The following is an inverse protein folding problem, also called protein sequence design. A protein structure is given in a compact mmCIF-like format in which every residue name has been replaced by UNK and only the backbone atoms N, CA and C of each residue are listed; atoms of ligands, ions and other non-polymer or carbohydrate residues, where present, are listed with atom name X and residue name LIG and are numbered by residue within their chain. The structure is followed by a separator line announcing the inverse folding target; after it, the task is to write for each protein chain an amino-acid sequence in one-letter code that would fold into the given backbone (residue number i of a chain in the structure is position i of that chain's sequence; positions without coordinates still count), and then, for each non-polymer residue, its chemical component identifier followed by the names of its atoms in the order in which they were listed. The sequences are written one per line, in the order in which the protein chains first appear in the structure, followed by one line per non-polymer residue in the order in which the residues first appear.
data_IF_118018501734
#
_entry.id   IF_118018501734
#
_cell.length_a   1.000
_cell.length_b   1.000
_cell.length_c   1.000
_cell.angle_alpha   90.00
_cell.angle_beta   90.00
_cell.angle_gamma   90.00
#
_symmetry.space_group_name_H-M   'P 1'
#
loop_
_entity.id
_entity.type
_entity.pdbx_description
1 polymer ?
#
# COMPACT_ATOMS: atom_id res chain seq x y z
N UNK A 1 31.66 13.45 11.61
CA UNK A 1 31.31 12.18 11.87
C UNK A 1 30.49 11.09 11.36
N UNK A 2 30.25 10.47 10.38
CA UNK A 2 29.25 9.24 9.91
C UNK A 2 28.36 8.85 11.02
N UNK A 3 27.51 8.88 11.80
CA UNK A 3 26.67 8.23 12.20
C UNK A 3 26.05 7.46 11.32
N UNK A 4 26.15 6.18 10.52
CA UNK A 4 25.90 5.15 11.39
C UNK A 4 24.49 4.31 10.81
N UNK A 5 24.80 3.78 9.40
CA UNK A 5 24.12 3.26 9.11
C UNK A 5 23.79 1.76 9.77
N UNK A 6 24.48 1.54 10.79
CA UNK A 6 24.40 0.35 11.45
C UNK A 6 23.66 0.09 12.21
N UNK A 7 22.51 1.29 13.01
CA UNK A 7 21.99 1.44 14.17
C UNK A 7 20.48 1.09 13.10
N UNK A 8 20.28 0.80 11.93
CA UNK A 8 18.77 0.74 11.52
C UNK A 8 18.19 -1.02 11.14
N UNK A 9 19.84 -1.57 11.27
CA UNK A 9 19.93 -3.18 10.82
C UNK A 9 19.76 -3.50 12.29
N UNK A 10 20.05 -2.79 13.11
CA UNK A 10 19.81 -3.84 14.10
C UNK A 10 18.54 -3.83 15.53
N UNK A 11 17.80 -2.55 14.96
CA UNK A 11 16.54 -2.53 15.75
C UNK A 11 15.55 -3.68 14.77
N UNK A 12 15.41 -4.07 13.75
CA UNK A 12 14.55 -4.67 13.12
C UNK A 12 15.14 -6.45 13.85
N UNK A 13 16.48 -6.57 14.20
CA UNK A 13 16.43 -8.29 14.92
C UNK A 13 15.78 -8.05 16.16
N UNK A 14 15.91 -7.17 16.48
CA UNK A 14 15.65 -7.25 18.26
C UNK A 14 13.79 -7.15 17.99
N UNK A 15 13.23 -7.37 17.43
CA UNK A 15 11.26 -7.36 17.13
C UNK A 15 10.91 -7.85 18.66
N UNK A 16 10.47 -7.54 19.89
CA UNK A 16 9.49 -8.45 20.40
C UNK A 16 9.03 -9.06 20.19
N UNK A 17 8.51 -10.77 20.80
CA UNK A 17 7.48 -11.48 20.45
C UNK A 17 6.04 -11.58 20.96
N UNK A 18 5.69 -10.45 20.84
CA UNK A 18 4.08 -9.58 21.82
C UNK A 18 3.38 -10.76 20.57
N UNK A 19 1.95 -11.09 21.71
CA UNK A 19 0.93 -11.46 20.99
C UNK A 19 0.16 -10.82 20.18
N UNK A 20 0.20 -9.75 19.90
CA UNK A 20 0.11 -9.16 18.91
C UNK A 20 1.39 -7.77 18.53
N UNK A 21 1.99 -8.09 17.49
CA UNK A 21 2.86 -6.77 17.16
C UNK A 21 1.93 -6.06 16.01
N UNK A 22 1.58 -4.92 16.86
CA UNK A 22 0.86 -3.52 16.28
C UNK A 22 2.33 -2.94 15.71
N UNK A 23 2.62 -3.31 14.59
CA UNK A 23 3.75 -2.91 13.97
C UNK A 23 3.52 -1.61 12.83
N UNK A 24 3.99 -0.30 12.89
CA UNK A 24 4.00 0.42 11.43
C UNK A 24 4.27 -0.65 10.69
N UNK A 25 3.98 -0.42 9.14
CA UNK A 25 4.62 -0.95 7.99
C UNK A 25 5.41 0.55 7.35
N UNK A 26 6.40 0.31 6.90
CA UNK A 26 7.07 1.39 6.32
C UNK A 26 6.71 1.73 5.04
N UNK A 27 6.90 2.77 5.21
CA UNK A 27 6.31 3.63 3.88
C UNK A 27 7.82 3.22 2.32
N UNK A 28 7.64 2.79 1.15
CA UNK A 28 8.28 2.49 0.28
C UNK A 28 8.83 3.85 -0.07
N UNK A 29 10.08 4.12 -0.70
CA UNK A 29 10.61 5.39 -0.99
C UNK A 29 10.04 5.56 -1.95
N UNK A 30 9.74 4.99 -3.13
CA UNK A 30 8.78 5.27 -4.36
C UNK A 30 7.86 3.92 -4.94
N UNK A 31 6.85 3.89 -5.96
CA UNK A 31 5.84 3.18 -6.04
C UNK A 31 5.88 4.00 -7.22
N UNK A 32 5.06 2.76 -8.09
CA UNK A 32 4.76 2.83 -9.87
C UNK A 32 3.04 3.02 -9.71
N UNK A 33 2.40 4.22 -9.92
CA UNK A 33 0.69 3.83 -10.12
C UNK A 33 0.43 4.56 -12.05
N UNK A 34 -0.53 3.61 -13.01
CA UNK A 34 -1.09 4.39 -14.14
C UNK A 34 0.28 4.49 -14.82
N UNK A 35 1.59 4.24 -14.89
CA UNK A 35 2.87 3.84 -15.65
C UNK A 35 3.54 5.53 -15.09
N UNK A 36 3.16 6.31 -14.29
CA UNK A 36 3.56 7.18 -13.30
C UNK A 36 4.57 6.95 -11.64
N UNK A 37 5.78 7.06 -12.05
CA UNK A 37 6.57 6.83 -11.18
C UNK A 37 6.44 8.13 -9.79
N UNK A 38 5.65 7.50 -8.36
CA UNK A 38 5.70 8.63 -7.55
C UNK A 38 6.76 8.75 -6.24
N UNK A 39 7.61 9.47 -6.05
CA UNK A 39 8.31 9.10 -4.58
C UNK A 39 7.60 10.04 -3.43
N UNK A 40 8.42 9.69 -2.70
CA UNK A 40 7.68 9.75 -1.45
C UNK A 40 9.17 10.27 -0.55
N UNK A 41 9.61 11.41 -1.17
CA UNK A 41 10.71 11.99 -0.71
C UNK A 41 10.42 12.97 -0.13
N UNK A 42 9.06 13.76 -0.61
CA UNK A 42 8.66 15.20 0.55
C UNK A 42 7.57 14.15 1.35
N UNK A 43 7.79 14.76 2.49
CA UNK A 43 7.26 14.68 4.15
C UNK A 43 5.72 14.72 3.84
N UNK A 44 5.15 15.14 3.12
CA UNK A 44 3.80 15.84 2.95
C UNK A 44 3.09 14.22 2.17
N UNK A 45 3.93 14.06 1.34
CA UNK A 45 3.98 12.52 0.50
C UNK A 45 3.70 11.65 1.04
N UNK A 46 4.99 11.26 1.99
CA UNK A 46 5.45 10.40 2.79
C UNK A 46 3.89 9.92 4.14
N UNK A 47 3.75 11.06 4.74
CA UNK A 47 2.91 10.69 6.01
C UNK A 47 1.17 10.41 5.73
N UNK A 48 1.06 11.01 4.10
CA UNK A 48 -0.32 10.19 3.73
C UNK A 48 -0.53 9.09 3.54
N UNK A 49 1.03 8.70 2.82
CA UNK A 49 0.96 7.20 2.71
C UNK A 49 1.02 6.82 3.80
N UNK A 50 1.82 6.63 4.78
CA UNK A 50 1.89 6.33 5.83
C UNK A 50 0.63 6.16 6.80
N UNK A 51 -0.39 7.12 6.81
CA UNK A 51 -1.92 6.84 7.15
C UNK A 51 -2.54 5.87 6.81
N UNK A 52 -2.64 5.97 5.38
CA UNK A 52 -3.60 5.00 4.77
C UNK A 52 -2.53 3.33 4.91
N UNK A 53 -1.67 3.36 4.57
CA UNK A 53 -0.61 1.66 4.99
C UNK A 53 -1.62 1.65 6.48
N UNK A 54 -0.92 2.61 7.39
CA UNK A 54 -1.61 2.01 8.86
C UNK A 54 -3.28 1.79 8.40
N UNK A 55 -4.20 2.53 8.47
CA UNK A 55 -5.81 2.39 8.08
C UNK A 55 -5.91 0.69 7.46
N UNK A 56 -5.38 0.33 6.61
CA UNK A 56 -5.24 -0.72 5.69
C UNK A 56 -5.01 -2.20 6.62
N UNK A 57 -3.56 -2.28 6.88
CA UNK A 57 -3.14 -3.08 8.15
C UNK A 57 -3.90 -3.47 9.19
N UNK A 58 -4.60 -2.27 9.71
CA UNK A 58 -5.56 -2.68 11.44
C UNK A 58 -6.97 -2.62 10.82
N UNK A 59 -7.55 -2.41 9.49
CA UNK A 59 -8.60 -2.47 9.00
C UNK A 59 -9.67 -3.83 8.60
N UNK A 60 -8.85 -4.84 8.83
CA UNK A 60 -8.83 -5.99 8.41
C UNK A 60 -10.28 -6.60 7.91
N UNK A 61 -11.38 -6.09 8.56
CA UNK A 61 -12.39 -6.88 7.73
C UNK A 61 -12.93 -6.33 6.76
N UNK A 62 -12.64 -4.46 6.69
CA UNK A 62 -13.34 -4.19 5.25
C UNK A 62 -12.21 -4.92 4.02
N UNK A 63 -10.86 -4.65 4.26
CA UNK A 63 -9.53 -5.26 3.40
C UNK A 63 -10.01 -6.66 3.46
N UNK A 64 -10.38 -7.54 3.86
CA UNK A 64 -11.07 -8.59 3.50
C UNK A 64 -12.09 -9.13 2.88
N UNK A 65 -12.92 -8.15 2.85
CA UNK A 65 -14.40 -7.86 2.03
C UNK A 65 -13.94 -7.43 0.70
N UNK A 66 -12.83 -6.45 0.47
CA UNK A 66 -12.23 -5.85 -0.59
C UNK A 66 -11.54 -7.24 -1.63
N UNK A 67 -10.88 -7.79 -0.83
CA UNK A 67 -10.29 -9.29 -2.01
C UNK A 67 -11.40 -9.73 -2.11
N UNK A 68 -12.50 -10.01 -1.48
CA UNK A 68 -13.70 -11.05 -2.12
C UNK A 68 -14.14 -10.56 -3.18
N UNK A 69 -14.47 -8.89 -2.98
CA UNK A 69 -14.95 -8.41 -4.02
C UNK A 69 -14.06 -7.82 -5.25
N UNK A 70 -12.67 -7.86 -5.06
CA UNK A 70 -11.63 -8.15 -6.45
C UNK A 70 -11.80 -9.16 -6.93
N UNK A 71 -11.64 -9.95 -6.39
CA UNK A 71 -11.97 -11.45 -7.05
C UNK A 71 -12.99 -11.60 -8.29
N UNK A 72 -13.91 -11.21 -7.16
CA UNK A 72 -15.68 -11.09 -8.85
C UNK A 72 -15.22 -9.54 -9.42
N UNK A 73 -14.86 -8.71 -9.29
CA UNK A 73 -15.14 -7.29 -10.19
C UNK A 73 -13.97 -7.28 -11.50
N UNK A 74 -12.77 -8.22 -10.51
CA UNK A 74 -11.23 -7.16 -11.29
C UNK A 74 -11.26 -8.46 -12.71
N UNK A 75 -11.81 -9.42 -12.93
CA UNK A 75 -11.72 -10.49 -14.55
C UNK A 75 -12.94 -9.20 -15.10
N UNK A 76 -14.01 -8.44 -14.42
CA UNK A 76 -14.85 -7.71 -15.20
C UNK A 76 -14.22 -6.41 -16.06
N UNK A 77 -13.68 -5.99 -14.81
CA UNK A 77 -12.87 -4.77 -15.26
C UNK A 77 -11.45 -4.55 -16.35
N UNK A 78 -10.67 -5.82 -15.82
CA UNK A 78 -9.43 -5.80 -16.45
C UNK A 78 -9.69 -6.00 -18.08
N UNK A 79 -10.43 -6.63 -18.63
CA UNK A 79 -11.02 -6.63 -20.19
C UNK A 79 -11.32 -5.53 -20.37
N UNK A 80 -12.04 -4.85 -19.91
CA UNK A 80 -12.54 -3.20 -20.51
C UNK A 80 -11.64 -2.70 -20.40
N UNK A 81 -10.37 -2.31 -19.51
CA UNK A 81 -9.51 -1.50 -19.25
C UNK A 81 -8.99 -1.25 -20.65
N UNK A 82 -8.31 -2.88 -20.79
CA UNK A 82 -7.02 -2.90 -21.69
C UNK A 82 -8.11 -2.95 -23.25
N UNK A 83 -9.57 -2.94 -23.70
CA UNK A 83 -10.19 -2.76 -25.07
C UNK A 83 -10.03 -0.96 -25.01
N UNK A 84 -10.11 -0.49 -23.89
CA UNK A 84 -9.99 0.89 -24.21
C UNK A 84 -8.84 2.05 -24.03
N UNK A 85 -7.31 0.94 -24.18
CA UNK A 85 -6.04 1.67 -23.93
C UNK A 85 -5.84 2.01 -22.37
N UNK A 86 -6.71 2.02 -21.25
CA UNK A 86 -6.34 2.41 -20.45
C UNK A 86 -5.46 1.72 -19.16
N UNK A 87 -4.57 2.15 -18.03
CA UNK A 87 -3.97 1.58 -17.27
C UNK A 87 -4.76 0.66 -16.59
N UNK A 88 -4.31 -0.58 -16.20
CA UNK A 88 -4.47 -1.95 -15.52
C UNK A 88 -4.97 -1.09 -13.95
N UNK A 89 -4.12 -0.26 -13.65
CA UNK A 89 -3.50 -0.18 -12.19
C UNK A 89 -5.07 0.80 -11.68
N UNK A 90 -5.81 1.40 -12.78
CA UNK A 90 -7.01 2.23 -12.51
C UNK A 90 -8.32 1.15 -12.09
N UNK A 91 -8.20 0.22 -11.62
CA UNK A 91 -9.06 -0.77 -11.25
C UNK A 91 -8.87 -0.24 -10.00
N UNK A 92 -8.04 0.16 -8.92
CA UNK A 92 -7.46 0.33 -7.73
C UNK A 92 -8.30 1.61 -7.43
N UNK A 93 -8.58 2.27 -8.12
CA UNK A 93 -9.42 4.04 -8.01
C UNK A 93 -10.85 3.29 -7.76
N UNK A 94 -11.32 2.46 -8.67
CA UNK A 94 -12.76 2.19 -7.83
C UNK A 94 -12.86 1.25 -6.54
N UNK A 95 -11.24 0.77 -5.97
CA UNK A 95 -11.36 0.17 -4.78
C UNK A 95 -11.54 1.37 -3.49
N UNK A 96 -10.53 2.29 -4.15
CA UNK A 96 -10.67 3.27 -3.12
C UNK A 96 -11.90 4.35 -2.76
N UNK A 97 -12.25 4.40 -4.15
CA UNK A 97 -13.69 4.95 -4.42
C UNK A 97 -14.89 4.54 -3.51
N UNK A 98 -15.31 3.24 -3.91
CA UNK A 98 -16.70 2.58 -3.97
C UNK A 98 -16.50 1.33 -2.94
N UNK A 99 -15.49 1.07 -2.71
CA UNK A 99 -15.05 -0.29 -1.69
C UNK A 99 -15.43 -0.98 -3.02
N UNK A 100 -15.26 -1.64 -4.35
CA UNK A 100 -15.95 -2.17 -5.65
C UNK A 100 -17.86 -2.00 -5.13
#
# INVERSE_FOLDING_TARGET
MTLSNNDSEKVELERPQVLSMTASVDVPGEMMFAGEKIVFDRYDLHERMDRELNSFTYFHSTTLLLFKRANRIFPVIEPILKREGVPDDIKYLAVIESSL
#
